data_IF_250383847641
#
_entry.id   IF_250383847641
#
_cell.length_a   1.000
_cell.length_b   1.000
_cell.length_c   1.000
_cell.angle_alpha   90.00
_cell.angle_beta   90.00
_cell.angle_gamma   90.00
#
_symmetry.space_group_name_H-M   'P 1'
#
loop_
_entity.id
_entity.type
_entity.pdbx_description
1 polymer ?
#
# COMPACT_ATOMS: atom_id res chain seq x y z
N UNK A 1 -13.81 48.72 -25.01
CA UNK A 1 -14.27 49.62 -25.27
C UNK A 1 -13.90 48.92 -27.47
N UNK A 2 -15.38 48.99 -27.70
CA UNK A 2 -15.54 49.69 -28.95
C UNK A 2 -14.94 49.27 -30.40
N UNK A 3 -15.01 49.12 -31.42
CA UNK A 3 -16.79 48.85 -32.06
C UNK A 3 -16.87 47.68 -33.29
N UNK A 4 -18.00 46.71 -33.76
CA UNK A 4 -19.06 46.91 -34.27
C UNK A 4 -18.95 47.33 -35.18
N UNK A 5 -19.80 46.04 -36.48
CA UNK A 5 -20.04 46.35 -37.76
C UNK A 5 -21.13 44.47 -37.94
N UNK A 6 -22.12 44.36 -37.97
CA UNK A 6 -22.82 44.76 -38.62
C UNK A 6 -23.16 44.26 -40.67
N UNK A 7 -24.27 43.33 -41.09
CA UNK A 7 -25.58 43.20 -40.45
C UNK A 7 -25.73 41.55 -41.43
N UNK A 8 -26.72 40.83 -41.16
CA UNK A 8 -28.25 41.38 -40.97
C UNK A 8 -29.22 39.87 -40.94
N UNK A 9 -30.38 40.16 -40.19
CA UNK A 9 -31.41 39.31 -40.13
C UNK A 9 -32.22 38.85 -41.42
N UNK A 10 -33.32 38.15 -41.02
CA UNK A 10 -34.58 38.05 -41.44
C UNK A 10 -35.40 36.83 -40.62
N UNK A 11 -36.67 36.72 -40.44
CA UNK A 11 -37.26 35.66 -39.72
C UNK A 11 -38.80 35.88 -39.55
N UNK A 12 -39.40 34.42 -38.97
CA UNK A 12 -40.80 34.51 -39.10
C UNK A 12 -40.63 32.90 -38.36
N UNK A 13 -41.26 32.31 -37.77
CA UNK A 13 -42.62 32.45 -36.63
C UNK A 13 -43.96 31.95 -37.73
N UNK A 14 -44.79 30.97 -37.29
CA UNK A 14 -45.26 30.14 -36.22
C UNK A 14 -45.50 28.91 -36.76
N UNK A 15 -46.04 27.60 -35.55
CA UNK A 15 -46.67 27.72 -34.48
C UNK A 15 -47.05 26.64 -33.50
N UNK A 16 -47.16 26.58 -32.42
CA UNK A 16 -48.16 25.55 -30.98
C UNK A 16 -48.84 24.16 -32.15
N UNK A 17 -48.87 23.08 -31.37
CA UNK A 17 -49.87 22.46 -30.99
C UNK A 17 -49.80 21.26 -29.84
N UNK A 18 -50.43 20.63 -28.92
CA UNK A 18 -50.33 19.70 -28.15
C UNK A 18 -51.78 19.91 -27.23
N UNK A 19 -52.37 18.86 -26.64
CA UNK A 19 -51.50 17.71 -25.82
C UNK A 19 -53.03 16.74 -26.16
N UNK A 20 -52.22 14.97 -25.09
CA UNK A 20 -53.40 14.80 -24.15
C UNK A 20 -54.27 13.20 -25.39
N UNK A 21 -54.04 11.93 -24.76
CA UNK A 21 -53.48 11.72 -23.67
C UNK A 21 -54.15 9.39 -23.54
N UNK A 22 -53.68 9.13 -22.41
CA UNK A 22 -54.40 7.67 -21.84
C UNK A 22 -52.83 6.37 -22.55
N UNK A 23 -52.51 5.86 -21.65
CA UNK A 23 -53.24 4.86 -20.62
C UNK A 23 -52.85 4.07 -18.94
N UNK A 24 -53.34 3.63 -18.34
CA UNK A 24 -52.96 3.21 -17.16
C UNK A 24 -53.13 1.72 -16.54
N UNK A 25 -52.83 0.96 -16.03
CA UNK A 25 -52.87 -0.09 -14.89
C UNK A 25 -51.62 -0.16 -14.41
N UNK A 26 -51.13 -0.74 -12.76
CA UNK A 26 -52.36 -1.17 -12.20
C UNK A 26 -51.57 -2.75 -12.23
N UNK A 27 -51.57 -3.80 -11.23
CA UNK A 27 -50.96 -3.34 -9.69
C UNK A 27 -50.21 -4.80 -8.97
N UNK A 28 -50.19 -4.42 -7.91
CA UNK A 28 -49.99 -5.53 -6.87
C UNK A 28 -49.34 -6.75 -6.84
N UNK A 29 -48.53 -6.98 -6.54
CA UNK A 29 -48.33 -8.64 -5.56
C UNK A 29 -46.81 -8.20 -4.64
N UNK A 30 -46.27 -8.72 -3.69
CA UNK A 30 -47.09 -9.30 -2.77
C UNK A 30 -46.71 -9.33 -1.47
N UNK A 31 -47.44 -8.71 0.03
CA UNK A 31 -47.08 -9.22 1.20
C UNK A 31 -46.71 -10.19 1.48
N UNK A 32 -45.72 -11.00 2.40
CA UNK A 32 -45.18 -11.79 3.80
C UNK A 32 -44.32 -12.83 3.94
N UNK A 33 -43.63 -13.22 4.43
CA UNK A 33 -43.10 -14.34 4.98
C UNK A 33 -41.87 -13.54 6.36
N UNK A 34 -42.60 -13.42 7.45
CA UNK A 34 -42.48 -14.15 8.70
C UNK A 34 -40.87 -14.24 8.90
N UNK A 35 -40.63 -14.15 10.60
CA UNK A 35 -39.66 -14.29 10.91
C UNK A 35 -39.35 -15.54 11.28
N UNK A 36 -38.33 -15.97 11.42
CA UNK A 36 -37.61 -17.47 12.48
C UNK A 36 -36.27 -16.94 12.51
N UNK A 37 -36.09 -16.63 13.75
CA UNK A 37 -34.39 -16.95 14.61
C UNK A 37 -34.19 -18.61 14.51
N UNK A 38 -32.92 -18.08 14.00
CA UNK A 38 -31.61 -19.96 14.43
C UNK A 38 -30.20 -19.19 13.73
N UNK A 39 -29.84 -18.82 15.39
CA UNK A 39 -28.24 -19.06 15.49
C UNK A 39 -28.01 -20.00 15.16
N UNK A 40 -26.99 -20.12 13.70
CA UNK A 40 -26.54 -21.15 13.48
C UNK A 40 -24.63 -21.31 13.93
N UNK A 41 -24.13 -21.84 15.02
CA UNK A 41 -22.63 -21.31 15.07
C UNK A 41 -22.03 -21.82 13.77
N UNK A 42 -20.90 -20.58 13.72
CA UNK A 42 -19.72 -20.98 12.77
C UNK A 42 -18.18 -22.30 12.78
N UNK A 43 -18.53 -22.85 11.98
CA UNK A 43 -17.15 -23.98 11.63
C UNK A 43 -15.98 -23.19 11.95
N UNK A 44 -15.21 -23.82 12.88
CA UNK A 44 -13.97 -23.28 13.23
C UNK A 44 -13.16 -22.65 11.75
N UNK A 45 -12.94 -21.35 11.93
CA UNK A 45 -11.91 -21.17 10.91
C UNK A 45 -10.70 -21.43 10.04
N UNK A 46 -11.03 -21.74 9.00
CA UNK A 46 -9.58 -22.74 8.50
C UNK A 46 -8.50 -21.87 8.20
N UNK A 47 -7.46 -22.56 8.40
CA UNK A 47 -6.14 -21.87 8.48
C UNK A 47 -6.29 -21.55 6.57
N UNK A 48 -6.28 -20.72 6.40
CA UNK A 48 -5.99 -19.84 4.54
C UNK A 48 -5.00 -19.90 4.70
N UNK A 49 -3.54 -20.27 3.78
CA UNK A 49 -2.36 -19.65 3.44
C UNK A 49 -2.60 -18.34 3.60
N UNK A 50 -1.54 -17.45 3.50
CA UNK A 50 -1.41 -16.25 3.19
C UNK A 50 -0.74 -15.81 1.89
N UNK A 51 -1.73 -15.30 0.96
CA UNK A 51 -1.83 -15.48 -0.30
C UNK A 51 -0.31 -14.46 -0.94
N UNK A 52 0.42 -14.99 -1.86
CA UNK A 52 1.80 -14.46 -1.77
C UNK A 52 3.14 -15.05 -1.11
N UNK A 53 2.60 -16.15 0.04
CA UNK A 53 3.63 -16.11 0.96
C UNK A 53 3.73 -17.54 0.71
N UNK A 54 5.43 -17.90 -0.22
CA UNK A 54 5.88 -19.07 -0.56
C UNK A 54 6.48 -19.90 0.71
N UNK A 55 6.14 -21.63 0.70
CA UNK A 55 6.85 -22.10 1.64
C UNK A 55 7.68 -22.48 1.35
N UNK A 56 9.01 -22.03 2.49
CA UNK A 56 10.24 -22.79 1.87
C UNK A 56 9.91 -23.89 2.97
N UNK A 57 10.45 -24.86 1.98
CA UNK A 57 10.04 -26.58 2.57
C UNK A 57 11.35 -26.30 3.41
N UNK A 58 11.36 -26.71 4.39
CA UNK A 58 12.62 -27.27 5.90
C UNK A 58 12.30 -28.57 5.79
N UNK A 59 13.51 -29.28 5.88
CA UNK A 59 13.10 -30.85 6.07
C UNK A 59 13.05 -31.10 7.54
N UNK A 60 12.20 -32.33 7.67
CA UNK A 60 11.96 -32.42 9.23
C UNK A 60 13.48 -33.49 9.68
N UNK A 61 13.86 -32.87 10.66
CA UNK A 61 14.96 -33.75 11.62
C UNK A 61 14.35 -34.61 12.77
N UNK A 62 14.98 -35.13 12.97
CA UNK A 62 14.53 -36.19 14.37
C UNK A 62 14.79 -35.53 15.84
N UNK A 63 13.63 -35.89 16.68
CA UNK A 63 14.08 -35.51 18.32
C UNK A 63 14.84 -36.35 18.89
N UNK A 64 15.61 -36.08 19.66
CA UNK A 64 16.45 -37.13 20.50
C UNK A 64 15.55 -37.13 22.07
N UNK A 65 15.79 -37.91 22.74
CA UNK A 65 14.82 -38.24 23.92
C UNK A 65 15.50 -37.46 25.15
N UNK A 66 14.43 -37.96 26.22
CA UNK A 66 15.15 -36.61 27.17
C UNK A 66 15.61 -37.72 28.61
N UNK A 67 16.48 -37.61 29.29
CA UNK A 67 17.13 -37.59 30.39
C UNK A 67 16.47 -37.79 31.93
N UNK A 68 16.53 -39.16 31.92
CA UNK A 68 15.83 -39.37 33.56
C UNK A 68 16.29 -38.58 34.55
N UNK A 69 16.02 -38.30 36.01
CA UNK A 69 16.65 -37.42 36.76
C UNK A 69 17.50 -38.56 37.86
N UNK A 70 18.88 -38.05 38.33
CA UNK A 70 18.77 -39.01 39.50
C UNK A 70 19.55 -37.57 40.23
N UNK A 71 18.96 -37.35 41.28
CA UNK A 71 19.89 -36.24 42.44
C UNK A 71 20.60 -36.94 43.48
N UNK A 72 21.72 -36.21 44.27
CA UNK A 72 21.98 -36.17 45.38
C UNK A 72 22.56 -35.27 46.10
N UNK A 73 22.46 -35.12 47.54
CA UNK A 73 22.52 -34.48 48.61
C UNK A 73 23.07 -33.79 49.65
N UNK A 74 23.84 -32.53 49.57
CA UNK A 74 23.78 -31.79 51.09
C UNK A 74 24.28 -30.83 50.60
N UNK A 75 23.39 -29.57 51.36
CA UNK A 75 23.67 -29.09 52.95
C UNK A 75 25.21 -28.42 53.37
N UNK A 76 24.59 -27.00 53.66
CA UNK A 76 25.19 -26.22 54.55
C UNK A 76 24.86 -24.54 54.03
N UNK A 77 24.29 -23.97 54.82
CA UNK A 77 23.98 -23.03 55.89
C UNK A 77 24.53 -21.54 56.26
N UNK A 78 23.85 -20.19 56.12
CA UNK A 78 23.41 -19.46 57.31
C UNK A 78 25.18 -18.43 56.51
N UNK A 79 24.98 -17.12 56.97
CA UNK A 79 23.99 -16.43 57.42
C UNK A 79 23.53 -14.51 57.12
N UNK A 80 22.55 -13.79 57.53
CA UNK A 80 23.08 -12.85 57.44
C UNK A 80 23.86 -11.77 58.11
N UNK A 81 24.07 -10.79 58.50
CA UNK A 81 23.84 -9.14 58.15
C UNK A 81 24.69 -8.19 58.13
N UNK A 82 24.11 -6.62 57.98
CA UNK A 82 25.09 -5.73 57.16
C UNK A 82 25.74 -4.78 57.78
N UNK A 83 26.02 -3.84 57.48
CA UNK A 83 26.29 -2.06 57.49
C UNK A 83 27.10 -1.18 56.76
N UNK A 84 26.54 -0.06 56.48
CA UNK A 84 27.52 1.46 56.15
C UNK A 84 28.69 1.35 55.96
N UNK A 85 29.66 2.09 55.19
CA UNK A 85 30.50 3.59 55.35
C UNK A 85 30.32 4.43 54.36
N UNK A 86 30.50 5.56 53.73
CA UNK A 86 30.13 6.43 52.92
C UNK A 86 31.16 7.30 52.93
N UNK A 87 32.51 7.53 51.96
CA UNK A 87 33.53 8.87 51.66
C UNK A 87 33.42 8.47 49.88
N UNK A 88 33.95 10.02 49.62
CA UNK A 88 34.13 10.17 48.65
C UNK A 88 35.72 10.42 47.80
N UNK A 89 36.11 10.45 46.32
CA UNK A 89 37.15 10.97 46.16
C UNK A 89 38.19 10.63 45.28
N UNK A 90 38.61 11.26 44.28
CA UNK A 90 39.46 11.35 43.62
C UNK A 90 40.40 10.21 42.71
N UNK A 91 40.83 10.55 41.42
CA UNK A 91 41.96 10.03 40.79
C UNK A 91 42.30 8.99 39.97
N UNK A 92 42.92 10.23 38.87
CA UNK A 92 44.26 9.65 38.23
C UNK A 92 44.35 8.00 37.30
N UNK A 93 44.21 8.15 36.18
CA UNK A 93 45.07 7.43 35.01
C UNK A 93 45.03 5.83 35.04
N UNK A 94 44.87 5.34 34.16
CA UNK A 94 45.56 4.18 33.02
C UNK A 94 46.50 3.31 33.06
N UNK A 95 46.37 2.77 33.13
CA UNK A 95 47.40 1.60 32.33
C UNK A 95 46.48 0.60 31.61
N UNK A 96 47.50 0.67 30.07
CA UNK A 96 46.15 -0.26 29.25
C UNK A 96 47.16 -1.90 29.89
N UNK A 97 46.46 -2.81 29.76
CA UNK A 97 46.94 -4.10 29.13
C UNK A 97 45.64 -4.90 28.36
N UNK A 98 46.12 -5.47 27.46
CA UNK A 98 45.30 -6.21 26.40
C UNK A 98 45.22 -7.62 26.83
N UNK A 99 44.06 -8.38 26.20
CA UNK A 99 44.08 -10.00 25.91
C UNK A 99 43.36 -10.60 27.62
N UNK A 100 42.93 -11.88 26.75
CA UNK A 100 41.73 -12.59 27.75
C UNK A 100 40.39 -11.95 28.49
N UNK A 101 38.92 -11.93 27.78
CA UNK A 101 38.37 -12.46 28.02
C UNK A 101 37.55 -12.56 26.82
N UNK A 102 36.81 -13.82 26.38
CA UNK A 102 35.91 -14.12 25.79
C UNK A 102 34.99 -14.57 27.09
N UNK A 103 33.53 -14.78 26.48
CA UNK A 103 32.50 -15.22 27.10
C UNK A 103 32.39 -13.99 28.51
N UNK A 104 31.73 -12.86 28.08
CA UNK A 104 30.92 -12.08 29.02
C UNK A 104 30.27 -10.77 28.16
N UNK A 105 29.26 -10.89 27.87
CA UNK A 105 28.21 -10.13 27.26
C UNK A 105 27.36 -10.40 26.30
N UNK A 106 26.79 -11.58 26.97
CA UNK A 106 25.09 -12.03 26.49
C UNK A 106 24.25 -12.07 27.08
N UNK A 107 23.82 -10.61 28.10
CA UNK A 107 22.91 -10.78 28.73
C UNK A 107 23.47 -9.30 28.84
N UNK A 108 22.17 -8.27 28.14
CA UNK A 108 20.99 -7.39 28.54
C UNK A 108 20.11 -6.85 27.45
N UNK A 109 19.36 -8.23 26.85
CA UNK A 109 18.43 -7.67 26.16
C UNK A 109 17.25 -9.20 26.12
N UNK A 110 16.83 -9.32 27.44
CA UNK A 110 15.38 -9.86 27.93
C UNK A 110 15.05 -9.22 29.06
N UNK A 111 14.02 -8.70 29.27
CA UNK A 111 13.04 -9.23 30.26
C UNK A 111 11.76 -7.91 29.68
N UNK A 112 11.20 -7.83 28.30
CA UNK A 112 9.48 -7.51 28.90
C UNK A 112 9.29 -8.78 28.79
N UNK A 113 7.44 -9.25 30.07
CA UNK A 113 7.21 -9.87 29.81
C UNK A 113 5.91 -10.48 28.81
N UNK A 114 6.91 -11.81 28.22
CA UNK A 114 5.55 -12.23 26.93
C UNK A 114 3.95 -11.82 27.40
N UNK A 115 3.54 -12.47 28.41
CA UNK A 115 2.41 -12.61 29.31
C UNK A 115 1.40 -11.06 29.01
N UNK A 116 2.10 -9.91 29.38
CA UNK A 116 1.36 -8.45 29.25
C UNK A 116 1.45 -8.08 27.94
N UNK A 117 2.08 -8.79 27.13
CA UNK A 117 2.15 -7.97 25.62
C UNK A 117 1.22 -8.68 24.98
N UNK A 118 0.43 -10.05 24.86
CA UNK A 118 -0.37 -11.15 24.94
C UNK A 118 -1.71 -10.35 25.37
N UNK A 119 -2.07 -10.23 26.72
CA UNK A 119 -3.10 -9.47 27.34
C UNK A 119 -3.65 -8.09 26.82
N UNK A 120 -2.30 -7.33 26.28
CA UNK A 120 -2.69 -5.84 26.27
C UNK A 120 -3.47 -5.98 24.25
N UNK A 121 -2.14 -7.08 23.44
CA UNK A 121 -3.32 -7.44 22.35
C UNK A 121 -4.59 -7.34 22.19
N UNK A 122 -4.76 -8.61 23.19
CA UNK A 122 -6.20 -8.93 23.52
C UNK A 122 -7.16 -8.03 24.01
N UNK A 123 -6.90 -7.11 24.76
CA UNK A 123 -7.00 -5.81 25.18
C UNK A 123 -7.60 -4.86 23.96
N UNK A 124 -6.89 -4.93 22.74
CA UNK A 124 -6.70 -3.81 21.61
C UNK A 124 -7.78 -4.67 20.67
N UNK A 125 -7.93 -6.08 21.01
CA UNK A 125 -8.38 -7.15 19.90
C UNK A 125 -10.46 -6.80 20.06
N UNK A 126 -10.14 -5.97 20.95
CA UNK A 126 -11.98 -6.22 21.39
C UNK A 126 -12.26 -4.72 21.16
N UNK A 127 -11.42 -3.90 21.00
CA UNK A 127 -12.03 -2.47 20.31
C UNK A 127 -11.50 -2.37 18.99
N UNK A 128 -10.52 -3.34 18.22
CA UNK A 128 -10.41 -3.54 16.89
C UNK A 128 -10.71 -4.97 16.31
N UNK A 129 -11.84 -4.91 16.32
CA UNK A 129 -12.39 -6.16 15.81
C UNK A 129 -11.80 -6.29 14.35
N UNK A 130 -11.96 -7.63 13.81
CA UNK A 130 -12.28 -8.43 11.92
C UNK A 130 -10.91 -7.52 11.46
N UNK A 131 -10.39 -7.07 11.95
CA UNK A 131 -9.06 -6.71 10.86
C UNK A 131 -8.18 -8.28 10.54
N UNK A 132 -7.79 -7.88 9.03
CA UNK A 132 -7.51 -9.23 8.43
C UNK A 132 -6.01 -9.61 8.47
N UNK A 133 -5.62 -10.60 8.98
CA UNK A 133 -4.32 -11.32 9.68
C UNK A 133 -3.09 -11.55 8.96
N UNK A 134 -3.05 -11.02 7.46
CA UNK A 134 -2.44 -10.58 6.50
C UNK A 134 -2.51 -9.55 5.48
N UNK A 135 -1.99 -8.81 5.21
CA UNK A 135 -1.75 -7.42 4.26
C UNK A 135 -0.78 -7.80 3.28
N UNK A 136 -0.96 -7.49 2.26
CA UNK A 136 -0.13 -7.36 0.72
C UNK A 136 -0.05 -6.10 0.87
N UNK A 137 1.26 -5.36 1.16
CA UNK A 137 1.99 -4.24 0.57
C UNK A 137 2.50 -4.39 -0.96
N UNK A 138 2.13 -3.77 -1.80
CA UNK A 138 1.81 -3.10 -3.17
C UNK A 138 3.13 -1.99 -2.99
N UNK A 139 4.10 -2.14 -3.11
CA UNK A 139 5.38 -0.98 -3.26
C UNK A 139 5.74 -0.33 -4.34
N UNK A 140 4.85 0.82 -4.85
CA UNK A 140 4.63 1.69 -5.97
C UNK A 140 6.15 3.03 -5.92
N UNK A 141 7.15 2.63 -4.94
CA UNK A 141 8.18 3.88 -5.06
C UNK A 141 8.77 3.65 -6.58
N UNK A 142 9.47 2.66 -6.66
CA UNK A 142 10.14 3.12 -7.71
C UNK A 142 9.51 3.12 -9.34
N UNK A 143 8.49 3.31 -9.65
CA UNK A 143 6.94 3.73 -10.62
C UNK A 143 6.53 4.95 -9.92
N UNK A 144 5.35 5.30 -9.50
CA UNK A 144 4.88 6.50 -9.04
C UNK A 144 5.59 7.57 -7.84
N UNK A 145 6.73 6.68 -6.99
CA UNK A 145 7.16 7.50 -6.03
C UNK A 145 8.09 8.11 -6.70
N UNK A 146 9.24 7.54 -7.72
CA UNK A 146 10.13 8.19 -8.44
C UNK A 146 9.15 8.82 -10.10
N UNK A 147 7.81 9.36 -10.50
CA UNK A 147 7.28 9.51 -11.49
C UNK A 147 7.50 10.94 -11.76
N UNK A 148 7.31 11.68 -10.38
CA UNK A 148 7.41 13.31 -10.27
C UNK A 148 8.86 13.85 -9.59
N UNK A 149 9.59 13.04 -9.78
CA UNK A 149 11.09 13.50 -8.81
C UNK A 149 11.49 14.71 -9.87
N UNK A 150 12.12 15.65 -9.59
CA UNK A 150 12.45 16.76 -10.41
C UNK A 150 13.45 16.42 -11.12
N UNK A 151 14.93 15.64 -10.29
CA UNK A 151 16.00 15.16 -11.15
C UNK A 151 15.67 14.26 -11.50
N UNK A 152 16.42 13.78 -12.72
CA UNK A 152 16.33 12.40 -13.58
C UNK A 152 17.04 11.33 -12.85
N UNK A 153 16.81 9.85 -12.11
CA UNK A 153 17.02 9.09 -11.40
C UNK A 153 17.88 8.12 -12.99
N UNK A 154 19.29 8.16 -12.83
CA UNK A 154 19.85 7.08 -13.66
C UNK A 154 19.41 5.92 -13.10
N UNK A 155 19.15 5.00 -14.47
CA UNK A 155 18.66 3.56 -14.95
C UNK A 155 19.10 2.05 -13.98
N UNK A 156 20.69 2.63 -13.45
CA UNK A 156 21.25 1.63 -12.40
C UNK A 156 20.96 2.15 -11.06
N UNK A 157 19.95 3.03 -10.93
CA UNK A 157 19.71 3.69 -9.66
C UNK A 157 18.39 3.14 -9.40
N UNK A 158 17.90 3.09 -10.39
CA UNK A 158 16.31 2.46 -10.56
C UNK A 158 16.26 1.26 -10.35
N UNK A 159 17.59 0.67 -10.70
CA UNK A 159 17.52 -1.27 -10.86
C UNK A 159 18.22 -1.68 -9.43
N UNK A 160 18.62 -1.06 -9.17
CA UNK A 160 19.35 -1.19 -7.37
C UNK A 160 18.30 -1.15 -6.21
N UNK A 161 17.60 0.36 -6.55
CA UNK A 161 16.20 0.50 -5.46
C UNK A 161 15.70 -0.47 -5.58
N UNK A 162 14.58 -1.27 -7.05
CA UNK A 162 14.05 -2.59 -6.81
C UNK A 162 14.55 -3.73 -6.60
N UNK A 163 15.95 -3.64 -7.04
CA UNK A 163 16.37 -5.35 -6.45
C UNK A 163 16.17 -5.25 -4.66
N UNK A 164 16.84 -3.78 -3.95
CA UNK A 164 16.69 -4.04 -2.33
C UNK A 164 15.51 -3.85 -1.92
N UNK A 165 14.50 -3.46 -2.60
CA UNK A 165 13.02 -3.70 -2.34
C UNK A 165 12.38 -5.25 -2.27
N UNK A 166 12.93 -6.20 -3.79
CA UNK A 166 12.50 -7.48 -3.61
C UNK A 166 13.18 -8.34 -2.75
N UNK A 167 14.33 -7.96 -2.22
CA UNK A 167 15.20 -8.38 -1.55
C UNK A 167 14.57 -8.52 0.77
N UNK A 168 13.80 -7.40 0.39
CA UNK A 168 12.97 -6.90 1.73
C UNK A 168 11.56 -7.71 2.24
N UNK A 169 10.89 -8.71 1.23
CA UNK A 169 9.99 -9.71 1.60
C UNK A 169 8.78 -8.68 1.06
N UNK A 170 8.96 -7.37 0.17
CA UNK A 170 7.58 -7.39 -0.60
C UNK A 170 7.25 -8.44 -1.65
N UNK A 171 6.09 -8.53 -1.73
CA UNK A 171 5.79 -9.68 -2.86
C UNK A 171 5.08 -8.85 -4.20
N UNK A 172 5.01 -7.64 -3.94
CA UNK A 172 4.97 -6.83 -5.30
C UNK A 172 5.63 -5.19 -5.40
N UNK A 173 6.73 -4.65 -6.56
CA UNK A 173 7.20 -3.87 -6.69
C UNK A 173 6.86 -3.83 -7.85
N UNK A 174 5.89 -2.38 -7.91
CA UNK A 174 5.46 -1.56 -9.17
C UNK A 174 7.12 -1.24 -9.86
N UNK A 175 7.75 -1.61 -10.95
CA UNK A 175 8.88 -1.37 -11.19
C UNK A 175 9.06 -0.05 -12.26
N UNK A 176 8.14 -0.16 -13.11
CA UNK A 176 8.47 1.25 -13.71
C UNK A 176 6.65 1.26 -14.93
N UNK A 177 6.72 2.28 -15.59
CA UNK A 177 5.56 2.80 -16.97
C UNK A 177 6.12 2.43 -18.32
N UNK A 178 4.86 2.41 -18.95
CA UNK A 178 5.13 1.79 -20.35
C UNK A 178 4.82 3.21 -21.31
N UNK A 179 5.03 4.11 -20.38
CA UNK A 179 4.18 5.66 -20.82
C UNK A 179 5.18 6.25 -22.18
N UNK A 180 4.78 7.54 -22.66
CA UNK A 180 5.40 8.47 -23.74
C UNK A 180 6.64 8.58 -22.61
N UNK A 181 7.97 8.74 -23.28
CA UNK A 181 9.18 9.70 -22.41
C UNK A 181 9.27 10.91 -22.68
N UNK A 182 8.14 11.17 -23.32
CA UNK A 182 7.72 13.07 -23.61
C UNK A 182 6.76 13.71 -22.46
N UNK A 183 6.14 12.82 -22.16
CA UNK A 183 4.99 13.05 -20.78
C UNK A 183 5.63 12.63 -19.64
N UNK A 184 6.31 11.69 -19.64
CA UNK A 184 7.14 11.20 -18.44
C UNK A 184 8.66 11.44 -18.79
N UNK A 185 9.95 11.61 -18.65
CA UNK A 185 10.71 11.29 -18.96
C UNK A 185 11.92 10.65 -18.05
N UNK A 186 10.98 10.85 -16.59
CA UNK A 186 11.48 9.92 -15.62
C UNK A 186 11.69 8.42 -15.65
N UNK A 187 10.40 8.15 -16.58
CA UNK A 187 10.27 6.65 -16.82
C UNK A 187 10.38 6.07 -18.32
N UNK A 188 11.27 6.99 -18.71
CA UNK A 188 12.06 6.45 -19.80
C UNK A 188 12.55 5.48 -20.26
N UNK A 189 13.51 4.98 -19.08
CA UNK A 189 14.16 3.62 -19.18
C UNK A 189 13.64 2.47 -19.18
N UNK A 190 12.02 2.07 -19.38
CA UNK A 190 11.27 1.02 -18.62
C UNK A 190 11.63 -0.24 -18.88
N UNK A 191 12.00 -0.02 -20.53
CA UNK A 191 12.70 -1.22 -20.99
C UNK A 191 14.23 -2.04 -20.36
N UNK A 192 15.08 -1.05 -20.31
CA UNK A 192 16.27 -1.35 -19.68
C UNK A 192 15.92 -1.76 -18.53
N UNK A 193 15.26 -0.96 -17.72
CA UNK A 193 14.85 -1.81 -16.29
C UNK A 193 14.31 -2.52 -16.26
N UNK A 194 13.24 -3.52 -17.22
CA UNK A 194 12.63 -4.59 -17.40
C UNK A 194 13.45 -5.72 -18.00
N UNK A 195 14.17 -5.31 -18.81
CA UNK A 195 15.60 -6.51 -18.41
C UNK A 195 16.34 -7.09 -17.63
N UNK A 196 16.61 -6.07 -16.84
CA UNK A 196 17.01 -7.01 -15.00
C UNK A 196 15.96 -7.14 -14.08
N UNK A 197 15.00 -6.52 -14.10
CA UNK A 197 14.22 -6.96 -13.08
C UNK A 197 12.87 -8.34 -13.22
N UNK A 198 13.14 -8.84 -14.51
CA UNK A 198 12.36 -9.38 -14.75
C UNK A 198 13.14 -10.79 -14.31
N UNK A 199 14.26 -10.87 -14.26
CA UNK A 199 14.91 -12.22 -13.86
C UNK A 199 14.72 -12.02 -12.73
N UNK A 200 14.50 -11.84 -11.39
CA UNK A 200 14.13 -11.33 -10.77
C UNK A 200 13.38 -12.69 -10.02
N UNK A 201 13.18 -13.84 -9.25
CA UNK A 201 11.92 -14.46 -8.71
C UNK A 201 12.01 -14.51 -7.33
N UNK A 202 10.32 -14.76 -7.28
CA UNK A 202 9.77 -14.60 -5.90
C UNK A 202 8.76 -13.28 -5.07
N UNK A 203 9.30 -12.31 -6.60
CA UNK A 203 8.66 -11.17 -6.22
C UNK A 203 7.66 -10.41 -7.76
N UNK A 204 6.86 -10.62 -7.61
CA UNK A 204 5.69 -9.44 -8.78
C UNK A 204 6.33 -8.57 -9.24
N UNK A 205 6.36 -7.98 -10.41
CA UNK A 205 6.66 -6.59 -10.78
C UNK A 205 5.87 -5.88 -11.91
N UNK A 206 4.53 -5.44 -11.59
CA UNK A 206 3.46 -4.36 -12.25
C UNK A 206 3.98 -3.60 -13.12
N UNK A 207 3.72 -3.47 -14.03
CA UNK A 207 4.41 -2.19 -14.85
C UNK A 207 3.06 -1.63 -15.24
N UNK A 208 3.01 -0.02 -15.60
CA UNK A 208 1.90 0.77 -15.53
C UNK A 208 1.72 0.62 -17.49
N UNK A 209 0.57 0.47 -17.58
CA UNK A 209 0.21 1.04 -19.12
C UNK A 209 -0.73 1.42 -19.99
N UNK A 210 -0.58 2.82 -20.32
CA UNK A 210 -1.77 3.39 -20.73
C UNK A 210 -2.58 3.06 -21.67
N UNK A 211 -2.37 2.30 -22.67
CA UNK A 211 -2.84 1.92 -24.05
C UNK A 211 -2.68 0.99 -24.81
N UNK A 212 -2.69 0.35 -25.55
CA UNK A 212 -2.35 -1.18 -25.97
C UNK A 212 -1.16 -0.79 -26.44
N UNK A 213 -0.16 0.69 -27.19
CA UNK A 213 1.28 -0.06 -27.10
C UNK A 213 1.94 0.55 -26.18
N UNK A 214 1.76 1.32 -25.29
CA UNK A 214 2.35 0.66 -23.89
C UNK A 214 2.54 -0.76 -23.35
N UNK A 215 1.56 -1.51 -23.25
CA UNK A 215 0.77 -2.54 -23.48
C UNK A 215 1.64 -3.81 -24.20
N UNK A 216 1.82 -3.89 -25.22
CA UNK A 216 2.72 -4.00 -26.35
C UNK A 216 4.38 -3.72 -26.29
N UNK A 217 4.86 -2.81 -25.70
CA UNK A 217 6.06 -2.59 -25.36
C UNK A 217 6.48 -3.84 -23.77
N UNK A 218 5.51 -3.19 -22.87
CA UNK A 218 5.75 -3.94 -21.64
C UNK A 218 5.89 -5.59 -21.78
N UNK A 219 4.85 -5.67 -22.35
CA UNK A 219 4.65 -7.73 -23.14
C UNK A 219 6.24 -8.02 -23.86
N UNK A 220 6.24 -7.24 -25.09
CA UNK A 220 7.81 -7.08 -25.13
C UNK A 220 9.28 -7.14 -24.45
N UNK A 221 9.02 -6.81 -23.09
CA UNK A 221 10.02 -6.45 -22.50
C UNK A 221 10.10 -7.87 -21.34
N UNK A 222 9.01 -8.30 -21.71
CA UNK A 222 8.50 -9.27 -20.52
C UNK A 222 7.98 -9.26 -19.16
N UNK A 223 7.21 -8.35 -19.10
CA UNK A 223 6.42 -7.45 -18.13
C UNK A 223 5.33 -9.36 -18.12
N UNK A 224 5.10 -9.31 -16.88
CA UNK A 224 4.10 -10.68 -16.45
C UNK A 224 3.15 -10.47 -15.81
N UNK A 225 2.70 -8.93 -15.30
CA UNK A 225 1.65 -8.20 -14.71
C UNK A 225 1.85 -6.57 -15.51
N UNK A 226 0.40 -6.39 -15.87
CA UNK A 226 0.47 -4.92 -15.74
C UNK A 226 -0.54 -4.32 -15.50
N UNK A 227 -0.42 -2.50 -14.96
CA UNK A 227 -1.48 -1.78 -15.04
C UNK A 227 -2.62 -0.80 -15.65
N UNK A 228 -3.15 -0.37 -15.42
CA UNK A 228 -4.19 0.36 -15.83
C UNK A 228 -4.86 1.31 -14.80
N UNK A 229 -4.98 2.72 -15.44
CA UNK A 229 -5.16 3.69 -14.64
C UNK A 229 -6.72 4.39 -15.01
N UNK A 230 -7.83 4.71 -14.28
CA UNK A 230 -9.08 5.06 -14.12
C UNK A 230 -9.14 6.37 -13.28
N UNK A 231 -9.95 7.61 -13.97
CA UNK A 231 -10.44 8.70 -12.73
C UNK A 231 -11.96 8.55 -12.50
N UNK A 232 -12.84 8.56 -11.16
CA UNK A 232 -13.83 8.51 -10.60
C UNK A 232 -14.00 10.24 -10.80
N UNK A 233 -13.47 11.46 -11.85
CA UNK A 233 -13.65 13.00 -11.87
C UNK A 233 -13.28 12.76 -13.25
N UNK A 234 -14.36 13.35 -14.26
CA UNK A 234 -14.12 13.79 -15.75
C UNK A 234 -13.43 14.90 -15.32
N UNK A 235 -13.39 15.83 -14.96
CA UNK A 235 -12.62 16.92 -15.08
C UNK A 235 -11.08 16.65 -15.31
N UNK A 236 -10.46 15.46 -14.15
CA UNK A 236 -9.33 14.92 -13.89
C UNK A 236 -8.76 14.01 -15.06
N UNK A 237 -10.23 13.08 -15.43
CA UNK A 237 -9.89 12.31 -16.32
C UNK A 237 -9.35 13.44 -17.83
N UNK A 238 -10.38 14.05 -17.95
CA UNK A 238 -9.58 15.04 -19.06
C UNK A 238 -8.33 16.10 -18.97
N UNK A 239 -8.13 16.16 -17.88
CA UNK A 239 -6.48 17.30 -17.64
C UNK A 239 -5.35 16.35 -17.55
N UNK A 240 -5.50 14.86 -17.07
CA UNK A 240 -4.36 14.12 -16.69
C UNK A 240 -3.99 13.24 -18.38
N UNK A 241 -5.70 12.33 -19.55
CA UNK A 241 -5.61 11.84 -20.29
C UNK A 241 -6.15 12.42 -21.47
N UNK A 242 -7.01 13.58 -21.38
CA UNK A 242 -7.41 14.62 -22.63
C UNK A 242 -9.15 13.71 -23.40
N UNK A 243 -9.45 12.81 -22.31
CA UNK A 243 -10.93 12.01 -22.91
C UNK A 243 -11.35 11.31 -21.62
N UNK A 244 -12.79 11.45 -21.69
CA UNK A 244 -13.77 11.36 -20.86
C UNK A 244 -13.55 9.97 -19.70
N UNK A 245 -14.05 9.70 -19.23
CA UNK A 245 -13.93 8.42 -18.15
C UNK A 245 -14.44 7.37 -19.09
N UNK A 246 -15.77 7.27 -19.47
CA UNK A 246 -16.43 6.38 -20.66
C UNK A 246 -15.39 6.19 -22.05
N UNK A 247 -14.67 6.83 -22.51
CA UNK A 247 -13.62 6.67 -23.05
C UNK A 247 -12.20 6.51 -23.20
N UNK A 248 -11.89 6.64 -21.88
CA UNK A 248 -10.45 6.05 -21.17
C UNK A 248 -10.94 4.59 -20.76
N UNK A 249 -12.27 4.03 -19.98
CA UNK A 249 -12.57 2.63 -20.39
C UNK A 249 -12.75 1.89 -21.11
N UNK A 250 -12.87 2.60 -22.35
CA UNK A 250 -12.57 1.83 -23.48
C UNK A 250 -11.61 1.39 -24.20
N UNK A 251 -10.35 2.55 -24.14
CA UNK A 251 -9.12 1.86 -24.40
C UNK A 251 -9.19 0.91 -23.30
N UNK A 252 -9.07 0.89 -22.02
CA UNK A 252 -8.79 -0.03 -21.25
C UNK A 252 -9.18 -1.44 -21.30
N UNK A 253 -10.21 -1.50 -21.90
CA UNK A 253 -10.85 -2.53 -22.28
C UNK A 253 -10.24 -3.08 -23.14
N UNK A 254 -9.43 -2.94 -24.26
CA UNK A 254 -8.76 -3.28 -25.52
C UNK A 254 -6.93 -3.94 -25.12
N UNK A 255 -6.88 -2.63 -23.77
CA UNK A 255 -5.39 -3.42 -23.08
C UNK A 255 -6.28 -4.40 -22.15
N UNK A 256 -6.99 -4.40 -21.78
CA UNK A 256 -7.57 -5.95 -20.89
C UNK A 256 -7.83 -7.13 -21.85
N UNK A 257 -8.40 -6.76 -22.77
CA UNK A 257 -8.60 -7.76 -24.11
C UNK A 257 -7.41 -8.42 -24.92
N UNK A 258 -5.81 -7.45 -25.13
CA UNK A 258 -5.00 -7.44 -25.24
C UNK A 258 -4.00 -8.64 -24.42
N UNK A 259 -4.19 -8.27 -23.08
CA UNK A 259 -3.95 -9.00 -21.96
C UNK A 259 -3.93 -10.43 -21.03
N UNK A 260 -5.64 -10.44 -21.78
CA UNK A 260 -5.89 -11.86 -21.96
C UNK A 260 -5.83 -13.00 -22.53
N UNK A 261 -5.81 -12.29 -24.03
CA UNK A 261 -5.01 -13.28 -24.86
C UNK A 261 -3.85 -13.96 -24.57
N UNK A 262 -2.82 -13.10 -23.94
CA UNK A 262 -1.31 -13.24 -23.29
C UNK A 262 -1.40 -13.86 -21.92
N UNK A 263 -2.30 -13.96 -21.24
CA UNK A 263 -2.31 -14.62 -19.86
C UNK A 263 -1.70 -13.82 -19.19
N UNK A 264 -1.73 -12.67 -19.25
CA UNK A 264 -0.75 -11.44 -18.16
C UNK A 264 -2.18 -10.99 -17.60
N UNK A 265 -2.06 -10.78 -16.32
CA UNK A 265 -3.24 -10.52 -15.23
C UNK A 265 -2.61 -9.03 -15.60
N UNK A 266 -4.15 -7.60 -15.23
CA UNK A 266 -4.39 -6.83 -15.21
C UNK A 266 -4.56 -6.19 -13.81
N UNK A 267 -4.03 -5.19 -13.27
CA UNK A 267 -4.22 -4.28 -12.24
C UNK A 267 -4.74 -3.09 -12.77
N UNK A 268 -6.07 -3.00 -11.61
CA UNK A 268 -6.79 -1.78 -11.79
C UNK A 268 -6.28 -0.71 -11.21
N UNK A 269 -6.29 1.05 -11.45
CA UNK A 269 -6.37 1.85 -10.61
C UNK A 269 -7.76 2.84 -10.46
N UNK A 270 -8.13 3.40 -9.50
CA UNK A 270 -8.88 4.34 -9.65
C UNK A 270 -8.42 5.55 -9.00
N UNK A 271 -8.41 6.57 -9.90
CA UNK A 271 -7.69 7.49 -8.98
C UNK A 271 -8.93 8.90 -8.49
N UNK A 272 -9.02 10.09 -7.70
CA UNK A 272 -9.94 10.46 -6.97
C UNK A 272 -10.53 10.01 -6.29
N UNK A 273 -10.64 9.24 -5.87
CA UNK A 273 -11.89 7.99 -4.83
C UNK A 273 -12.37 9.11 -3.64
N UNK A 274 -12.03 10.32 -3.07
CA UNK A 274 -12.79 11.18 -2.59
C UNK A 274 -12.58 12.42 -2.96
N UNK A 275 -11.42 12.74 -3.58
CA UNK A 275 -11.38 14.07 -4.03
C UNK A 275 -10.52 14.40 -5.14
N UNK A 276 -11.09 15.72 -5.98
CA UNK A 276 -10.29 15.60 -7.02
C UNK A 276 -9.50 17.18 -6.89
N UNK A 277 -8.75 17.28 -7.34
CA UNK A 277 -8.02 18.77 -7.33
C UNK A 277 -8.79 20.05 -8.51
N UNK A 278 -9.86 19.43 -8.98
CA UNK A 278 -10.11 20.65 -10.02
C UNK A 278 -12.02 20.63 -10.11
N UNK A 279 -12.75 19.23 -9.53
CA UNK A 279 -14.17 19.37 -9.06
C UNK A 279 -14.44 19.37 -7.51
N UNK A 280 -13.41 18.93 -6.81
CA UNK A 280 -14.03 18.83 -5.64
C UNK A 280 -14.02 17.74 -5.05
N UNK A 281 -15.50 17.33 -4.24
CA UNK A 281 -15.94 16.11 -3.48
C UNK A 281 -15.90 15.27 -4.49
N UNK A 282 -16.17 14.45 -4.92
CA UNK A 282 -16.24 12.99 -5.61
C UNK A 282 -17.32 12.15 -5.19
N UNK A 283 -18.25 11.98 -5.85
CA UNK A 283 -19.53 10.95 -5.47
C UNK A 283 -19.09 9.38 -5.11
N UNK A 284 -19.10 9.00 -3.84
CA UNK A 284 -18.93 7.21 -4.06
C UNK A 284 -19.34 6.27 -5.06
N UNK A 285 -20.84 6.77 -5.78
CA UNK A 285 -21.02 6.27 -6.73
C UNK A 285 -20.72 6.08 -8.09
N UNK A 286 -19.34 7.33 -8.11
CA UNK A 286 -18.78 7.17 -9.12
C UNK A 286 -17.34 6.60 -9.42
N UNK A 287 -17.12 6.25 -7.78
CA UNK A 287 -16.02 5.41 -7.77
C UNK A 287 -16.51 4.23 -8.13
N UNK A 288 -18.16 3.82 -7.25
CA UNK A 288 -18.47 2.36 -7.23
C UNK A 288 -18.46 1.90 -8.80
N UNK A 289 -18.29 3.23 -10.31
CA UNK A 289 -18.87 2.90 -11.36
C UNK A 289 -17.53 2.31 -11.75
N UNK A 290 -16.79 3.31 -11.87
CA UNK A 290 -15.38 3.09 -12.68
C UNK A 290 -14.77 1.78 -12.48
N UNK A 291 -14.68 1.43 -10.67
CA UNK A 291 -14.20 0.32 -9.96
C UNK A 291 -15.02 -1.03 -10.67
N UNK A 292 -16.20 -0.88 -10.83
CA UNK A 292 -17.22 -2.11 -11.20
C UNK A 292 -16.53 -2.09 -12.67
N UNK A 293 -16.62 -1.55 -13.61
CA UNK A 293 -15.95 -1.51 -15.08
C UNK A 293 -14.75 -2.23 -15.42
N UNK A 294 -13.78 -1.51 -14.26
CA UNK A 294 -12.44 -2.21 -14.08
C UNK A 294 -12.31 -3.76 -13.75
N UNK A 295 -13.34 -3.80 -13.00
CA UNK A 295 -13.48 -5.53 -12.68
C UNK A 295 -14.12 -6.28 -13.80
N UNK A 296 -14.96 -5.59 -14.25
CA UNK A 296 -15.45 -6.40 -14.96
C UNK A 296 -15.26 -6.78 -16.34
N UNK A 297 -14.37 -6.06 -17.19
CA UNK A 297 -13.07 -6.23 -18.36
C UNK A 297 -12.20 -6.90 -17.90
N UNK A 298 -12.51 -7.34 -16.45
CA UNK A 298 -11.21 -8.39 -15.91
C UNK A 298 -9.92 -7.95 -15.28
N UNK A 299 -9.90 -7.05 -14.46
CA UNK A 299 -9.04 -6.50 -13.91
C UNK A 299 -8.77 -7.34 -12.16
N UNK A 300 -8.19 -8.39 -11.95
CA UNK A 300 -7.83 -8.97 -11.08
C UNK A 300 -7.97 -8.97 -9.83
N UNK A 301 -7.51 -6.94 -9.30
CA UNK A 301 -7.88 -6.23 -8.36
C UNK A 301 -7.76 -4.56 -8.75
N UNK A 302 -8.65 -4.45 -8.31
CA UNK A 302 -8.63 -2.34 -7.96
C UNK A 302 -8.41 -1.54 -6.91
N UNK A 303 -6.94 -1.22 -7.16
CA UNK A 303 -6.65 -0.38 -6.32
C UNK A 303 -7.28 1.37 -6.05
N UNK A 304 -7.85 1.65 -4.88
CA UNK A 304 -8.71 2.85 -5.04
C UNK A 304 -8.13 3.96 -4.51
N UNK A 305 -7.49 4.94 -5.03
CA UNK A 305 -6.67 5.90 -4.96
C UNK A 305 -7.34 7.42 -4.24
N UNK A 306 -6.83 7.62 -3.02
CA UNK A 306 -6.67 9.03 -2.86
C UNK A 306 -5.36 9.88 -3.56
N UNK A 307 -5.42 10.49 -4.52
CA UNK A 307 -4.76 10.68 -5.25
C UNK A 307 -3.97 11.98 -4.99
N UNK A 308 -4.89 12.71 -3.86
CA UNK A 308 -4.35 13.81 -3.26
C UNK A 308 -4.25 14.42 -1.75
N UNK A 309 -4.66 13.20 -1.24
CA UNK A 309 -4.40 12.94 0.47
C UNK A 309 -5.70 13.87 0.98
N UNK A 310 -6.90 14.10 0.24
CA UNK A 310 -7.74 14.31 1.29
C UNK A 310 -8.67 13.97 1.69
N UNK A 311 -8.77 12.58 1.83
CA UNK A 311 -9.37 11.71 2.56
C UNK A 311 -9.48 11.19 4.04
N UNK A 312 -10.80 11.42 4.48
CA UNK A 312 -10.56 11.14 5.88
C UNK A 312 -11.42 10.17 6.22
N UNK A 313 -11.26 9.17 7.04
CA UNK A 313 -11.82 8.16 7.50
C UNK A 313 -13.49 8.49 7.63
N UNK A 314 -14.09 9.20 7.22
CA UNK A 314 -15.70 10.10 7.23
C UNK A 314 -15.88 9.70 5.65
N UNK A 315 -14.71 10.07 5.00
CA UNK A 315 -15.43 10.22 3.44
C UNK A 315 -14.50 8.67 2.68
N UNK A 316 -13.99 7.94 3.36
CA UNK A 316 -13.23 6.90 2.60
C UNK A 316 -14.24 5.71 2.98
N UNK A 317 -14.95 5.65 4.20
CA UNK A 317 -15.77 4.79 4.81
C UNK A 317 -17.00 4.97 3.74
N UNK A 318 -17.86 5.86 3.30
CA UNK A 318 -18.86 5.64 2.11
C UNK A 318 -18.11 5.59 0.98
N UNK A 319 -17.23 5.65 0.72
CA UNK A 319 -16.55 5.58 -0.58
C UNK A 319 -16.28 3.74 -0.95
N UNK A 320 -15.48 3.19 0.27
CA UNK A 320 -16.06 2.04 0.44
C UNK A 320 -17.25 0.97 0.43
N UNK A 321 -17.94 1.23 1.38
CA UNK A 321 -19.36 0.75 1.08
C UNK A 321 -19.90 0.76 -0.23
N UNK A 322 -19.77 1.86 -0.87
CA UNK A 322 -20.43 1.91 -2.37
C UNK A 322 -20.08 1.26 -3.04
N UNK A 323 -18.19 0.87 -3.29
CA UNK A 323 -17.35 0.14 -3.90
C UNK A 323 -17.88 -1.45 -3.04
N UNK A 324 -17.47 -1.68 -2.03
CA UNK A 324 -17.91 -2.82 -2.02
C UNK A 324 -19.05 -3.70 -2.15
N UNK A 325 -20.35 -2.46 -2.47
CA UNK A 325 -21.99 -3.36 -2.70
C UNK A 325 -21.89 -3.97 -4.45
N UNK A 326 -20.93 -3.50 -5.26
CA UNK A 326 -20.30 -3.90 -6.56
C UNK A 326 -19.26 -4.55 -7.18
N UNK A 327 -18.29 -4.78 -6.21
CA UNK A 327 -16.62 -5.25 -6.53
C UNK A 327 -16.74 -6.02 -4.95
N UNK A 328 -15.99 -7.05 -5.02
CA UNK A 328 -15.64 -8.07 -3.45
C UNK A 328 -14.76 -8.09 -2.86
N UNK A 329 -14.44 -7.39 -1.69
CA UNK A 329 -13.34 -7.27 -0.47
C UNK A 329 -11.78 -7.76 -1.21
N UNK A 330 -11.87 -8.62 -1.29
CA UNK A 330 -10.81 -9.77 -1.48
C UNK A 330 -10.48 -8.90 -2.84
N UNK A 331 -11.12 -8.33 -3.88
CA UNK A 331 -10.79 -7.74 -5.13
C UNK A 331 -10.40 -6.26 -5.29
N UNK A 332 -10.08 -5.75 -3.69
CA UNK A 332 -10.17 -4.29 -3.60
C UNK A 332 -8.79 -4.20 -2.68
N UNK A 333 -7.79 -2.58 -3.29
CA UNK A 333 -6.18 -2.41 -2.10
C UNK A 333 -7.24 -0.53 -2.25
N UNK A 334 -6.01 -0.49 -1.33
CA UNK A 334 -6.23 0.96 -1.30
C UNK A 334 -4.58 1.86 -1.22
N UNK A 335 -4.52 2.57 -2.12
CA UNK A 335 -3.73 3.76 -2.17
C UNK A 335 -3.97 5.38 -1.88
N UNK A 336 -3.05 5.66 -0.79
CA UNK A 336 -3.57 6.71 0.06
C UNK A 336 -2.33 7.39 -0.18
N UNK A 337 -2.52 8.72 -0.45
CA UNK A 337 -1.34 10.11 -0.29
C UNK A 337 -1.43 10.76 1.00
N UNK A 338 -0.23 11.16 1.70
CA UNK A 338 -0.17 11.24 2.86
C UNK A 338 -0.35 12.68 2.79
N UNK A 339 -0.63 13.44 1.96
CA UNK A 339 -0.53 14.90 1.87
C UNK A 339 -1.10 15.67 3.28
N UNK A 340 -2.12 15.63 3.88
CA UNK A 340 -2.84 16.09 4.92
C UNK A 340 -2.25 15.23 6.02
N UNK A 341 -1.72 14.27 6.38
CA UNK A 341 -1.18 13.37 7.47
C UNK A 341 -2.38 12.59 7.70
N UNK A 342 -3.65 11.87 6.92
CA UNK A 342 -4.69 11.15 7.03
C UNK A 342 -4.07 10.10 6.42
N UNK A 343 -2.69 9.46 5.86
CA UNK A 343 -3.11 8.35 5.02
C UNK A 343 -3.17 6.94 6.06
N UNK A 344 -2.66 7.12 7.35
CA UNK A 344 -2.57 5.95 8.04
C UNK A 344 -3.82 5.84 9.01
N UNK A 345 -4.63 6.52 9.19
CA UNK A 345 -5.91 6.59 9.49
C UNK A 345 -6.74 5.87 8.57
N UNK A 346 -6.70 6.43 6.88
CA UNK A 346 -7.45 6.24 6.28
C UNK A 346 -7.17 4.65 5.84
N UNK A 347 -5.98 4.19 6.15
CA UNK A 347 -5.78 2.25 6.06
C UNK A 347 -6.28 1.61 7.04
N UNK A 348 -5.77 2.43 8.61
CA UNK A 348 -6.62 1.64 9.57
C UNK A 348 -8.15 1.93 9.25
N UNK A 349 -9.10 2.42 8.66
CA UNK A 349 -10.50 2.29 9.08
C UNK A 349 -10.94 1.08 7.99
N UNK A 350 -10.21 1.04 6.43
CA UNK A 350 -10.15 -0.32 4.99
C UNK A 350 -9.81 -1.41 5.76
N UNK A 351 -8.75 -1.52 6.76
CA UNK A 351 -8.53 -2.82 7.30
C UNK A 351 -9.12 -2.88 8.09
N UNK A 352 -10.56 -2.21 8.98
CA UNK A 352 -11.66 -2.62 9.30
C UNK A 352 -12.29 -3.16 8.78
N UNK A 353 -12.27 -2.33 7.53
CA UNK A 353 -13.69 -2.58 6.52
C UNK A 353 -13.32 -4.12 5.57
N UNK A 354 -12.24 -5.10 6.00
CA UNK A 354 -11.61 -6.16 5.37
C UNK A 354 -10.66 -6.13 4.00
N UNK A 355 -10.26 -4.96 3.57
CA UNK A 355 -9.22 -4.50 3.08
C UNK A 355 -8.11 -5.16 3.24
N UNK A 356 -7.44 -5.98 2.56
CA UNK A 356 -6.13 -6.72 2.93
C UNK A 356 -4.70 -6.29 1.74
N UNK A 357 -4.94 -5.04 1.31
CA UNK A 357 -4.07 -4.86 -0.04
C UNK A 357 -4.02 -3.23 0.05
N UNK A 358 -2.65 -2.75 0.53
CA UNK A 358 -2.21 -1.34 0.56
C UNK A 358 -1.22 -1.02 -0.45
N UNK A 359 -1.12 -0.10 -0.95
CA UNK A 359 -0.21 0.50 -2.12
C UNK A 359 0.87 1.36 -1.02
N UNK A 360 2.00 1.64 -0.67
CA UNK A 360 2.91 2.29 -0.50
C UNK A 360 4.14 2.96 -0.91
N UNK A 361 4.90 3.97 -0.52
CA UNK A 361 6.08 4.12 -1.15
C UNK A 361 7.03 4.18 -0.18
N UNK A 362 8.24 3.59 -0.75
CA UNK A 362 9.59 3.38 -0.14
C UNK A 362 9.63 4.79 0.36
N UNK A 363 10.14 5.08 2.01
CA UNK A 363 10.88 6.69 2.01
C UNK A 363 10.08 7.62 1.82
N UNK A 364 8.40 7.57 1.68
CA UNK A 364 7.74 8.56 1.31
C UNK A 364 8.11 8.76 -0.22
N UNK A 365 8.13 8.15 -1.09
CA UNK A 365 8.89 8.92 -2.14
C UNK A 365 7.27 9.35 -3.15
N UNK A 366 7.91 10.28 -3.74
CA UNK A 366 6.22 10.54 -4.62
C UNK A 366 6.08 12.21 -4.21
N UNK A 367 4.87 12.64 -4.84
CA UNK A 367 4.54 14.37 -4.79
C UNK A 367 3.63 14.28 -5.60
N UNK A 368 2.53 15.19 -5.47
CA UNK A 368 1.21 15.29 -6.17
C UNK A 368 1.43 16.56 -6.77
N UNK A 369 1.82 16.48 -8.66
CA UNK A 369 2.04 17.55 -9.30
C UNK A 369 1.01 18.82 -9.20
N UNK A 370 -0.59 18.61 -8.82
CA UNK A 370 -1.40 19.23 -8.75
C UNK A 370 -1.05 20.18 -7.08
N UNK A 371 -0.69 19.83 -5.91
CA UNK A 371 -0.53 19.84 -4.63
C UNK A 371 0.98 20.10 -4.35
N UNK A 372 0.85 21.47 -4.59
CA UNK A 372 2.33 22.57 -4.03
C UNK A 372 2.79 22.21 -2.33
N UNK A 373 3.74 21.03 -2.67
CA UNK A 373 4.27 21.02 -0.98
C UNK A 373 3.84 19.78 -0.52
N UNK A 374 3.16 19.05 -1.67
CA UNK A 374 2.48 17.64 -0.70
C UNK A 374 3.58 16.65 -0.81
N UNK A 375 3.70 15.87 0.75
CA UNK A 375 4.51 14.46 0.63
C UNK A 375 4.30 13.63 -0.04
N UNK A 376 3.40 13.57 -0.84
CA UNK A 376 3.44 12.27 -1.64
C UNK A 376 1.98 10.86 -1.26
N UNK A 377 3.11 9.46 -1.72
CA UNK A 377 2.72 8.40 -1.32
C UNK A 377 2.95 7.98 -0.08
N UNK A 378 1.95 7.82 1.10
CA UNK A 378 2.18 7.12 2.23
C UNK A 378 3.37 6.22 2.66
N UNK A 379 4.14 6.29 3.05
CA UNK A 379 5.71 5.77 3.54
C UNK A 379 5.90 4.48 3.90
N UNK A 380 6.18 3.33 3.14
CA UNK A 380 6.57 2.01 3.17
C UNK A 380 6.36 1.76 4.77
N UNK A 381 7.42 2.34 5.03
CA UNK A 381 7.99 1.92 6.52
C UNK A 381 6.93 2.21 7.72
N UNK A 382 6.47 3.49 7.74
CA UNK A 382 5.28 3.97 8.26
C UNK A 382 4.24 3.03 8.39
N UNK A 383 3.52 2.40 7.32
CA UNK A 383 2.51 1.11 7.16
C UNK A 383 3.14 0.15 7.59
N UNK A 384 4.55 -0.61 7.38
CA UNK A 384 4.82 -1.84 7.81
C UNK A 384 4.84 -1.80 9.95
N UNK A 385 5.10 -0.36 9.97
CA UNK A 385 5.81 -0.01 11.17
C UNK A 385 4.22 -0.22 12.11
N UNK A 386 3.40 0.50 11.32
CA UNK A 386 1.72 0.22 12.27
C UNK A 386 1.43 -1.19 11.86
N UNK A 387 1.27 -2.08 10.51
CA UNK A 387 1.03 -3.33 11.02
C UNK A 387 1.93 -4.30 11.63
N UNK A 388 2.85 -4.23 11.88
CA UNK A 388 3.29 -4.79 12.81
C UNK A 388 3.38 -4.37 14.53
N UNK A 389 2.66 -3.06 15.07
CA UNK A 389 2.72 -2.85 15.97
C UNK A 389 0.88 -3.30 15.77
N UNK A 390 0.36 -3.71 15.54
CA UNK A 390 -1.39 -4.27 15.27
C UNK A 390 -1.28 -6.28 14.90
N UNK A 391 -0.27 -6.85 14.99
CA UNK A 391 0.28 -7.90 14.83
C UNK A 391 -0.17 -8.59 13.63
N UNK A 392 -0.24 -7.57 12.31
CA UNK A 392 -0.47 -8.08 11.04
C UNK A 392 0.52 -8.91 10.57
N UNK A 393 0.27 -9.80 9.44
CA UNK A 393 1.67 -10.29 9.33
C UNK A 393 1.77 -9.50 7.50
N UNK A 394 3.04 -8.88 7.30
CA UNK A 394 3.44 -8.61 6.20
C UNK A 394 4.38 -9.79 5.54
N UNK A 395 5.46 -10.28 6.15
CA UNK A 395 6.53 -10.49 5.41
C UNK A 395 7.49 -10.01 5.31
N UNK A 396 7.23 -8.21 5.32
CA UNK A 396 8.28 -7.74 4.62
C UNK A 396 9.39 -6.97 5.98
N UNK A 397 10.36 -7.31 5.96
CA UNK A 397 11.68 -6.93 6.65
C UNK A 397 11.99 -5.25 6.37
N UNK A 398 11.25 -4.55 7.64
CA UNK A 398 11.61 -3.09 8.08
C UNK A 398 12.53 -2.46 7.63
N UNK A 399 13.99 -3.26 8.39
CA UNK A 399 14.99 -3.07 8.45
C UNK A 399 15.96 -2.93 7.23
N UNK A 400 15.13 -3.40 5.87
CA UNK A 400 15.77 -3.83 4.31
C UNK A 400 14.50 -2.79 4.02
N UNK A 401 13.58 -2.50 4.17
CA UNK A 401 12.87 -1.23 3.28
C UNK A 401 13.70 -0.21 3.77
N UNK A 402 13.97 0.37 5.06
CA UNK A 402 14.61 1.33 5.41
C UNK A 402 15.92 1.33 5.11
N UNK A 403 16.78 0.74 4.27
CA UNK A 403 17.89 0.77 3.75
C UNK A 403 17.96 0.69 2.68
N UNK A 404 16.63 0.26 1.72
CA UNK A 404 16.38 1.07 0.22
C UNK A 404 16.06 2.53 0.39
N UNK A 405 15.02 2.92 1.37
CA UNK A 405 14.86 4.22 1.54
C UNK A 405 16.19 5.03 1.67
N UNK A 406 16.85 4.92 2.53
CA UNK A 406 18.33 5.53 2.66
C UNK A 406 19.20 5.66 1.73
N UNK A 407 19.03 4.76 0.86
CA UNK A 407 19.77 4.56 -0.55
C UNK A 407 18.89 5.20 -1.31
N UNK A 408 17.59 5.67 -1.44
CA UNK A 408 17.27 6.63 -2.40
C UNK A 408 17.15 7.79 -2.02
N UNK A 409 17.29 8.09 -0.72
CA UNK A 409 16.90 9.78 -0.57
C UNK A 409 18.13 9.81 -0.29
N UNK A 410 19.46 9.60 -0.06
CA UNK A 410 20.78 9.71 -0.44
C UNK A 410 21.19 9.96 -2.02
N UNK A 411 20.86 9.33 -2.57
CA UNK A 411 21.08 9.51 -4.51
C UNK A 411 20.34 10.79 -4.71
N UNK A 412 19.18 11.00 -4.04
CA UNK A 412 18.04 12.33 -4.39
C UNK A 412 18.53 13.52 -3.47
N UNK A 413 19.17 13.45 -2.71
CA UNK A 413 19.75 14.44 -1.94
C UNK A 413 19.00 15.10 -0.95
N UNK A 414 17.80 14.21 -0.73
CA UNK A 414 16.99 14.32 0.40
C UNK A 414 16.47 13.76 1.76
N UNK A 415 15.88 14.15 2.84
CA UNK A 415 15.32 13.23 3.71
C UNK A 415 14.35 12.43 3.80
N UNK A 416 14.02 11.22 4.29
CA UNK A 416 13.03 10.40 3.77
C UNK A 416 11.81 11.11 4.73
N UNK A 417 10.52 11.02 4.09
CA UNK A 417 9.10 11.41 4.32
C UNK A 417 8.83 10.65 5.25
N UNK A 418 9.32 9.16 5.82
CA UNK A 418 8.93 8.05 6.84
C UNK A 418 9.19 8.60 8.20
N UNK A 419 8.32 8.90 9.25
CA UNK A 419 8.23 9.26 10.21
C UNK A 419 9.00 7.78 11.26
N UNK A 420 8.72 6.48 11.20
CA UNK A 420 9.36 5.63 11.55
C UNK A 420 11.08 5.65 11.25
N UNK A 421 11.35 5.37 9.94
CA UNK A 421 12.48 5.54 9.58
C UNK A 421 13.47 6.77 9.99
N UNK A 422 12.92 7.52 10.29
CA UNK A 422 13.77 8.94 10.90
C UNK A 422 13.83 9.08 12.16
N UNK A 423 12.98 8.41 12.53
CA UNK A 423 12.99 8.04 14.78
C UNK A 423 14.03 6.79 14.56
N UNK A 424 13.70 5.43 13.95
CA UNK A 424 14.73 4.18 14.17
C UNK A 424 16.05 4.94 13.59
N UNK A 425 16.27 5.51 12.79
CA UNK A 425 17.66 5.78 12.17
C UNK A 425 18.37 6.30 13.84
N UNK A 426 18.06 7.36 14.17
CA UNK A 426 18.48 8.21 15.25
C UNK A 426 18.48 7.21 16.59
N UNK A 427 18.13 6.56 16.85
CA UNK A 427 18.02 5.22 17.70
C UNK A 427 19.66 4.09 17.55
N UNK A 428 19.35 4.23 16.30
CA UNK A 428 20.66 3.21 15.83
C UNK A 428 22.22 3.96 15.82
N UNK A 429 22.05 5.29 14.87
CA UNK A 429 23.12 6.08 15.44
C UNK A 429 23.49 6.42 16.48
N UNK A 430 22.67 6.34 17.65
CA UNK A 430 23.29 6.51 19.45
C UNK A 430 23.85 5.53 20.11
N UNK A 431 23.39 4.16 19.80
CA UNK A 431 23.81 2.64 20.05
C UNK A 431 24.83 2.43 19.67
N UNK A 432 25.37 2.99 18.08
CA UNK A 432 26.90 2.70 17.62
C UNK A 432 27.88 4.03 18.16
N UNK A 433 27.54 4.74 18.87
CA UNK A 433 28.20 5.67 19.64
C UNK A 433 28.58 5.42 21.05
N UNK A 434 28.22 4.57 21.58
CA UNK A 434 29.11 3.56 22.83
C UNK A 434 29.70 2.39 22.79
#
# INVERSE_FOLDING_TARGET
>A
MLASRVCSRSASQSSTASPRALTSAAASAARSLLLRSGMQATPGLSERPCPGIGEAGVRKADAPPPCSSSGDSRRQTNQRHPVSNRAKSVGGNRHVLYASYLSQNQQNYRCFSASSDQERIEAANRIIHDLPRCVKIVEVGPRDGLQNEKNTVPTPVKIELIKRLATSGLSVVEATSFVSPKWVPQLADAKDVMEVVRNITGVNFPVLTPNLKGFEAAAAAGAKEVAIFASASEAFSKSNINCSIKQSLVRYNDVALAAKKQEIPVRGYVSCVVGCPVEGSVPPSNVAYVAKELYDMGCYEVSLGDTIGVGTPGTVIPMLEAVMSVVPVEKLAVHFHDTYGQSLSNILVSLQMGVSVVDSSVAGLGGCPYAKGASGNVATEDVVYMLNGLGIKTGVDLGKVMAAGEFICKHLGRQSGSKAATALSKVTASASKL
#
